data_IF_109650832601
#
_entry.id   IF_109650832601
#
_cell.length_a   1.000
_cell.length_b   1.000
_cell.length_c   1.000
_cell.angle_alpha   90.00
_cell.angle_beta   90.00
_cell.angle_gamma   90.00
#
_symmetry.space_group_name_H-M   'P 1'
#
loop_
_entity.id
_entity.type
_entity.pdbx_description
1 polymer ?
#
# COMPACT_ATOMS: atom_id res chain seq x y z
N UNK A 1 16.39 -44.84 46.99
CA UNK A 1 17.01 -44.56 45.92
C UNK A 1 16.50 -43.32 44.96
N UNK A 2 17.50 -42.47 44.84
CA UNK A 2 16.75 -40.96 44.17
C UNK A 2 17.83 -41.40 42.65
N UNK A 3 17.21 -40.88 41.90
CA UNK A 3 17.84 -40.57 40.41
C UNK A 3 18.27 -39.69 40.28
N UNK A 4 19.19 -39.01 39.90
CA UNK A 4 19.72 -37.40 39.28
C UNK A 4 20.00 -37.32 38.04
N UNK A 5 19.25 -36.43 37.21
CA UNK A 5 18.97 -36.25 36.02
C UNK A 5 20.17 -34.87 35.42
N UNK A 6 20.87 -34.93 34.75
CA UNK A 6 21.91 -34.33 34.55
C UNK A 6 21.25 -33.24 33.40
N UNK A 7 21.55 -32.12 33.28
CA UNK A 7 21.52 -31.05 32.86
C UNK A 7 22.34 -30.98 31.72
N UNK A 8 23.43 -31.55 30.51
CA UNK A 8 24.35 -30.52 29.78
C UNK A 8 23.77 -28.98 28.70
N UNK A 9 24.64 -28.02 29.51
CA UNK A 9 24.47 -26.69 28.96
C UNK A 9 24.91 -26.63 27.47
N UNK A 10 24.32 -26.79 26.31
CA UNK A 10 24.62 -25.99 25.44
C UNK A 10 24.95 -24.36 25.54
N UNK A 11 26.31 -24.14 25.12
CA UNK A 11 26.71 -22.69 24.55
C UNK A 11 26.32 -22.21 23.47
N UNK A 12 25.95 -20.85 23.31
CA UNK A 12 25.46 -19.84 22.49
C UNK A 12 26.73 -19.04 21.58
N UNK A 13 27.06 -19.32 20.52
CA UNK A 13 28.01 -18.76 19.91
C UNK A 13 27.33 -17.59 20.00
N UNK A 14 28.78 -16.30 19.87
CA UNK A 14 28.33 -14.76 19.78
C UNK A 14 27.93 -14.72 18.21
N UNK A 15 26.97 -13.61 17.90
CA UNK A 15 26.91 -13.12 16.76
C UNK A 15 27.76 -12.38 16.04
N UNK A 16 27.85 -12.91 14.67
CA UNK A 16 28.87 -12.24 13.84
C UNK A 16 28.32 -11.14 13.57
N UNK A 17 29.48 -9.65 13.82
CA UNK A 17 29.29 -8.37 13.09
C UNK A 17 30.01 -8.18 12.34
N UNK A 18 29.17 -8.39 11.16
CA UNK A 18 30.24 -7.70 9.50
C UNK A 18 29.87 -5.90 9.43
N UNK A 19 30.97 -5.28 9.52
CA UNK A 19 31.17 -3.69 9.46
C UNK A 19 31.27 -4.00 7.96
N UNK A 20 30.46 -3.10 7.52
CA UNK A 20 30.15 -1.77 6.02
C UNK A 20 30.86 -0.72 6.27
N UNK A 21 32.06 -0.99 6.02
CA UNK A 21 32.88 0.72 5.72
C UNK A 21 32.60 1.09 3.96
N UNK A 22 31.63 1.65 4.24
CA UNK A 22 31.42 2.77 2.87
C UNK A 22 32.89 3.65 2.77
N UNK A 23 33.36 3.61 1.70
CA UNK A 23 34.43 4.47 1.07
C UNK A 23 34.50 5.70 0.67
N UNK A 24 33.82 6.57 0.57
CA UNK A 24 33.13 7.72 -0.21
C UNK A 24 34.66 8.46 -0.37
N UNK A 25 35.01 8.11 -2.12
CA UNK A 25 36.18 9.45 -2.52
C UNK A 25 34.82 10.84 -3.05
N UNK A 26 35.43 12.07 -2.98
CA UNK A 26 34.49 12.74 -3.56
C UNK A 26 35.13 12.78 -5.42
N UNK A 27 34.06 12.44 -5.76
CA UNK A 27 34.15 12.55 -7.79
C UNK A 27 33.73 14.25 -7.48
N UNK A 28 34.68 14.75 -8.51
CA UNK A 28 34.86 16.31 -9.01
C UNK A 28 34.19 16.39 -10.44
N UNK A 29 33.53 15.10 -11.10
CA UNK A 29 33.30 15.30 -12.49
C UNK A 29 31.41 16.21 -12.17
N UNK A 30 31.55 17.18 -12.98
CA UNK A 30 30.43 17.63 -12.85
C UNK A 30 29.40 17.26 -13.51
N UNK A 31 29.56 16.18 -14.14
CA UNK A 31 28.48 15.18 -14.41
C UNK A 31 28.14 14.06 -13.52
N UNK A 32 28.89 14.10 -12.52
CA UNK A 32 28.57 13.87 -10.89
C UNK A 32 27.29 13.54 -10.84
N UNK A 33 26.42 12.45 -10.43
CA UNK A 33 25.28 12.24 -9.29
C UNK A 33 25.82 12.52 -8.24
N UNK A 34 26.20 13.94 -7.95
CA UNK A 34 26.71 14.00 -6.87
C UNK A 34 25.43 14.03 -5.51
N UNK A 35 24.80 13.88 -5.49
CA UNK A 35 24.65 13.94 -3.97
C UNK A 35 23.37 14.73 -3.50
N UNK A 36 22.33 14.24 -4.25
CA UNK A 36 20.94 15.04 -3.28
C UNK A 36 20.86 13.45 -2.49
N UNK A 37 21.39 14.15 -1.25
CA UNK A 37 20.78 13.06 0.14
C UNK A 37 19.49 12.71 0.13
N UNK A 38 19.21 11.57 0.88
CA UNK A 38 17.97 10.85 0.62
C UNK A 38 16.72 11.80 1.51
N UNK A 39 15.97 11.91 0.42
CA UNK A 39 14.25 12.92 0.73
C UNK A 39 13.85 12.03 1.57
N UNK A 40 12.74 12.14 2.23
CA UNK A 40 11.28 11.84 2.62
C UNK A 40 10.22 12.54 2.74
N UNK A 41 9.55 12.75 2.33
CA UNK A 41 8.15 13.19 2.08
C UNK A 41 6.74 12.22 2.66
N UNK A 42 6.07 12.55 3.16
CA UNK A 42 4.60 12.07 3.98
C UNK A 42 3.39 13.38 3.95
N UNK A 43 2.64 12.72 3.41
CA UNK A 43 1.19 13.25 3.41
C UNK A 43 0.01 12.33 3.55
N UNK A 44 -0.95 12.47 4.65
CA UNK A 44 -2.36 12.13 4.44
C UNK A 44 -3.24 12.71 3.54
N UNK A 45 -3.61 11.74 2.65
CA UNK A 45 -4.67 12.18 1.66
C UNK A 45 -6.41 11.96 2.43
N UNK A 46 -7.14 12.68 2.34
CA UNK A 46 -8.43 12.10 2.80
C UNK A 46 -9.14 12.47 1.27
N UNK A 47 -10.15 11.09 1.36
CA UNK A 47 -10.62 11.13 -0.08
C UNK A 47 -12.30 10.94 0.59
N UNK A 48 -12.89 11.56 -0.14
CA UNK A 48 -14.64 11.82 0.21
C UNK A 48 -15.02 10.25 0.27
N UNK A 49 -16.27 10.57 1.12
CA UNK A 49 -16.75 9.13 1.24
C UNK A 49 -17.49 8.74 -0.67
N UNK A 50 -17.09 7.86 -0.77
CA UNK A 50 -17.47 7.25 -2.46
C UNK A 50 -18.33 5.77 -2.16
N UNK A 51 -19.21 5.95 -3.39
CA UNK A 51 -20.30 4.96 -2.93
C UNK A 51 -19.35 3.53 -3.24
N UNK A 52 -20.63 2.54 -2.51
CA UNK A 52 -19.37 1.09 -2.80
C UNK A 52 -18.88 0.90 -4.67
N UNK A 53 -18.15 0.35 -4.79
CA UNK A 53 -17.31 -0.02 -6.00
C UNK A 53 -15.99 0.11 -6.47
N UNK A 54 -15.52 -0.01 -7.45
CA UNK A 54 -13.69 0.64 -7.46
C UNK A 54 -13.58 1.88 -7.96
N UNK A 55 -12.72 3.00 -7.61
CA UNK A 55 -12.69 4.02 -8.65
C UNK A 55 -11.51 4.69 -8.74
N UNK A 56 -11.30 4.96 -9.71
CA UNK A 56 -10.06 5.69 -10.65
C UNK A 56 -9.52 6.57 -9.41
N UNK A 57 -8.61 6.71 -8.35
CA UNK A 57 -8.44 7.81 -7.50
C UNK A 57 -6.89 8.39 -7.97
N UNK A 58 -5.96 7.97 -9.25
CA UNK A 58 -4.67 8.82 -9.42
C UNK A 58 -5.05 9.90 -9.55
N UNK A 59 -5.83 11.01 -9.97
CA UNK A 59 -5.87 12.19 -10.47
C UNK A 59 -5.72 13.34 -8.99
N UNK A 60 -6.71 12.19 -7.50
CA UNK A 60 -6.76 12.73 -6.74
C UNK A 60 -5.47 12.88 -5.47
N UNK A 61 -4.96 11.46 -6.32
CA UNK A 61 -3.56 11.44 -5.47
C UNK A 61 -2.70 12.24 -6.07
N UNK A 62 -2.70 12.22 -7.39
CA UNK A 62 -1.69 13.12 -8.20
C UNK A 62 -1.22 14.82 -7.83
N UNK A 63 -3.05 15.33 -7.42
CA UNK A 63 -3.45 16.53 -7.38
C UNK A 63 -2.57 16.50 -5.97
N UNK A 64 -2.91 15.93 -4.82
CA UNK A 64 -1.92 15.96 -3.68
C UNK A 64 -0.43 15.86 -3.42
N UNK A 65 0.04 14.87 -4.38
CA UNK A 65 1.21 14.31 -4.01
C UNK A 65 2.41 15.28 -4.74
N UNK A 66 1.57 15.64 -6.01
CA UNK A 66 2.38 16.45 -7.23
C UNK A 66 3.81 17.18 -6.84
N UNK A 67 2.74 17.99 -5.95
CA UNK A 67 4.69 19.42 -5.46
C UNK A 67 5.53 18.64 -4.81
N UNK A 68 5.11 17.80 -3.88
CA UNK A 68 6.15 16.96 -3.17
C UNK A 68 6.58 16.11 -4.14
N UNK A 69 5.90 15.24 -4.91
CA UNK A 69 7.29 14.47 -6.03
C UNK A 69 7.89 15.05 -6.88
N UNK A 70 8.09 16.00 -7.23
CA UNK A 70 8.69 16.64 -8.60
C UNK A 70 10.14 16.76 -7.73
N UNK A 71 10.43 16.63 -6.52
CA UNK A 71 12.02 16.94 -5.68
C UNK A 71 12.46 15.91 -5.94
N UNK A 72 12.05 14.74 -6.60
CA UNK A 72 12.65 13.05 -6.46
C UNK A 72 12.68 12.71 -7.80
N UNK A 73 14.37 12.41 -8.36
CA UNK A 73 14.29 11.82 -9.36
C UNK A 73 13.96 10.24 -9.49
N UNK A 74 14.43 9.59 -8.16
CA UNK A 74 13.97 7.99 -8.52
C UNK A 74 14.24 7.49 -6.92
N UNK A 75 12.70 6.91 -6.58
CA UNK A 75 12.61 6.15 -5.53
C UNK A 75 11.10 5.95 -5.47
N UNK A 76 10.60 5.59 -4.22
CA UNK A 76 9.24 4.75 -3.66
C UNK A 76 7.96 5.63 -3.39
N UNK A 77 6.59 5.50 -4.06
CA UNK A 77 5.75 6.23 -3.10
C UNK A 77 5.31 5.02 -3.00
N UNK A 78 5.30 4.88 -1.41
CA UNK A 78 4.31 4.00 -0.89
C UNK A 78 3.08 4.56 -0.22
N UNK A 79 1.79 4.27 -0.69
CA UNK A 79 0.86 4.31 0.03
C UNK A 79 -0.09 2.95 1.05
N UNK A 80 -0.46 4.03 2.22
CA UNK A 80 -0.83 3.26 2.73
C UNK A 80 -2.47 3.65 3.19
N UNK A 81 -3.67 2.45 3.11
CA UNK A 81 -4.83 3.14 3.68
C UNK A 81 -5.43 2.68 5.05
N UNK A 82 -6.05 3.50 5.63
CA UNK A 82 -6.22 3.52 7.20
C UNK A 82 -7.61 3.17 7.03
N UNK A 83 -7.43 2.01 6.54
CA UNK A 83 -8.95 1.15 6.88
C UNK A 83 -8.67 -0.38 6.50
N UNK A 84 -9.90 -1.07 7.06
CA UNK A 84 -9.88 -2.79 7.09
C UNK A 84 -11.17 -3.27 6.13
N UNK A 85 -12.08 -2.29 5.79
CA UNK A 85 -12.98 -2.88 4.83
C UNK A 85 -12.99 -1.87 3.39
N UNK A 86 -12.04 -1.46 3.21
CA UNK A 86 -11.99 -0.74 2.04
C UNK A 86 -10.31 -1.59 1.12
N UNK A 87 -9.94 -1.51 -0.13
CA UNK A 87 -8.83 -1.55 -0.31
C UNK A 87 -8.07 -1.16 -1.74
N UNK A 88 -6.91 -0.95 -1.72
CA UNK A 88 -5.95 0.02 -2.75
C UNK A 88 -5.71 -1.12 -3.72
N UNK A 89 -5.80 -0.99 -4.85
CA UNK A 89 -5.18 -2.32 -6.20
C UNK A 89 -4.79 -1.26 -7.34
N UNK A 90 -4.11 -1.33 -8.14
CA UNK A 90 -3.11 -1.21 -9.33
C UNK A 90 -4.13 -1.49 -10.62
N UNK A 91 -4.89 -1.05 -11.12
CA UNK A 91 -5.58 -1.64 -12.39
C UNK A 91 -5.60 -0.73 -13.78
N UNK A 92 -6.66 -0.88 -14.45
CA UNK A 92 -7.08 -0.31 -15.90
C UNK A 92 -7.38 1.30 -15.49
N UNK A 93 -6.77 2.39 -16.36
CA UNK A 93 -7.33 3.10 -15.93
C UNK A 93 -8.21 3.85 -16.86
N UNK A 94 -8.61 3.37 -18.05
CA UNK A 94 -9.18 3.61 -18.92
C UNK A 94 -10.96 3.62 -19.08
N UNK A 95 -10.76 1.91 -19.32
CA UNK A 95 -12.39 1.73 -19.29
C UNK A 95 -13.10 1.79 -17.72
N UNK A 96 -14.33 2.11 -17.93
CA UNK A 96 -15.32 1.93 -16.83
C UNK A 96 -15.98 0.63 -16.53
N UNK A 97 -16.15 -0.66 -17.24
CA UNK A 97 -16.55 -1.46 -17.24
C UNK A 97 -15.59 -3.22 -16.58
N UNK A 98 -14.17 -2.47 -16.64
CA UNK A 98 -13.12 -3.16 -16.38
C UNK A 98 -13.75 -2.97 -14.26
N UNK A 99 -13.71 -1.67 -14.09
CA UNK A 99 -14.00 -1.30 -12.23
C UNK A 99 -15.70 -2.07 -12.42
N UNK A 100 -16.31 -1.54 -12.99
CA UNK A 100 -17.68 -2.68 -12.54
C UNK A 100 -17.67 -4.03 -12.85
N UNK A 101 -17.01 -4.84 -13.87
CA UNK A 101 -16.61 -6.14 -13.20
C UNK A 101 -16.12 -7.00 -12.37
N UNK A 102 -15.07 -6.20 -12.31
CA UNK A 102 -14.50 -6.23 -10.82
C UNK A 102 -15.51 -6.41 -9.75
N UNK A 103 -15.96 -4.94 -9.02
CA UNK A 103 -17.50 -5.08 -8.24
C UNK A 103 -17.86 -6.29 -8.36
N UNK A 104 -18.37 -6.61 -9.41
CA UNK A 104 -19.66 -7.53 -9.80
C UNK A 104 -18.69 -9.33 -9.74
N UNK A 105 -17.66 -9.16 -9.96
CA UNK A 105 -16.94 -10.03 -9.43
C UNK A 105 -16.39 -10.73 -7.85
N UNK A 106 -16.05 -9.67 -7.36
CA UNK A 106 -16.28 -9.40 -5.78
C UNK A 106 -17.31 -9.94 -5.17
N UNK A 107 -18.53 -9.63 -5.44
CA UNK A 107 -19.87 -9.72 -5.01
C UNK A 107 -20.48 -11.06 -4.96
N UNK A 108 -20.07 -11.77 -6.32
CA UNK A 108 -20.05 -12.96 -6.57
C UNK A 108 -19.17 -14.21 -5.80
N UNK A 109 -17.91 -13.64 -5.15
CA UNK A 109 -17.01 -14.87 -4.54
C UNK A 109 -17.37 -14.36 -3.27
N UNK A 110 -17.49 -13.09 -2.82
CA UNK A 110 -17.59 -12.77 -1.37
C UNK A 110 -19.29 -12.16 -1.31
N UNK A 111 -19.83 -12.98 -1.22
CA UNK A 111 -21.44 -12.63 -1.10
C UNK A 111 -21.76 -11.66 0.19
N UNK A 112 -23.21 -10.99 -0.08
CA UNK A 112 -23.46 -11.39 1.17
C UNK A 112 -25.34 -11.60 1.45
N UNK A 113 -25.73 -10.70 2.36
CA UNK A 113 -27.04 -11.42 2.57
C UNK A 113 -27.39 -12.64 3.29
N UNK A 114 -28.49 -13.18 3.68
CA UNK A 114 -29.17 -13.71 4.43
C UNK A 114 -28.28 -15.92 3.92
N UNK A 115 -28.01 -15.63 2.79
CA UNK A 115 -27.15 -17.30 2.49
C UNK A 115 -25.34 -16.85 2.70
N UNK A 116 -25.00 -15.48 2.78
CA UNK A 116 -23.71 -15.68 3.37
C UNK A 116 -23.12 -16.31 4.85
N UNK A 117 -22.35 -17.19 4.64
CA UNK A 117 -22.13 -17.51 5.83
C UNK A 117 -21.36 -17.27 6.54
N UNK A 118 -21.29 -15.71 6.92
CA UNK A 118 -20.38 -15.23 7.62
C UNK A 118 -20.86 -14.87 9.04
N UNK A 119 -20.10 -14.55 9.97
CA UNK A 119 -20.44 -14.68 11.43
C UNK A 119 -20.31 -12.90 12.14
N UNK A 120 -19.18 -12.21 11.19
CA UNK A 120 -19.31 -10.69 11.87
C UNK A 120 -20.20 -9.97 10.81
N UNK A 121 -21.11 -9.48 11.51
CA UNK A 121 -22.21 -8.60 11.40
C UNK A 121 -22.59 -7.29 11.73
N UNK A 122 -21.71 -6.74 12.63
CA UNK A 122 -21.84 -5.79 13.78
C UNK A 122 -22.38 -5.12 13.03
N UNK A 123 -21.59 -4.62 11.75
CA UNK A 123 -21.87 -2.93 11.29
C UNK A 123 -22.86 -3.28 10.15
N UNK A 124 -23.60 -4.51 10.02
CA UNK A 124 -24.46 -4.81 8.71
C UNK A 124 -24.43 -6.09 8.06
N UNK A 125 -24.87 -6.05 6.71
CA UNK A 125 -24.57 -7.49 5.96
C UNK A 125 -23.60 -7.19 5.42
N UNK A 126 -23.11 -6.12 5.30
CA UNK A 126 -21.49 -6.00 4.35
C UNK A 126 -20.22 -6.14 5.11
N UNK A 127 -20.42 -6.12 6.31
CA UNK A 127 -19.68 -6.02 7.46
C UNK A 127 -17.91 -6.62 6.99
N UNK A 128 -18.71 -8.24 6.96
CA UNK A 128 -17.40 -9.14 7.37
C UNK A 128 -16.93 -9.62 5.59
N UNK A 129 -18.57 -9.15 4.66
CA UNK A 129 -18.04 -9.38 3.32
C UNK A 129 -16.67 -8.20 2.78
N UNK A 130 -17.06 -7.05 3.16
CA UNK A 130 -15.82 -5.95 2.86
C UNK A 130 -14.38 -5.62 3.42
N UNK A 131 -14.76 -6.95 4.60
CA UNK A 131 -13.08 -7.14 5.67
C UNK A 131 -12.28 -8.08 4.69
N UNK A 132 -13.32 -9.22 4.23
CA UNK A 132 -12.63 -10.47 3.01
C UNK A 132 -12.07 -9.66 1.68
N UNK A 133 -12.98 -8.73 1.22
CA UNK A 133 -12.94 -8.50 0.01
C UNK A 133 -11.49 -7.03 -0.11
N UNK A 134 -11.35 -6.29 0.94
CA UNK A 134 -10.40 -5.82 1.59
C UNK A 134 -8.69 -6.61 1.97
N UNK A 135 -8.94 -7.39 2.16
CA UNK A 135 -7.52 -8.43 2.57
C UNK A 135 -7.46 -9.36 1.47
N UNK A 136 -7.77 -9.40 0.62
CA UNK A 136 -7.93 -9.83 -0.85
C UNK A 136 -6.68 -9.02 -1.79
N UNK A 137 -7.21 -7.73 -1.92
CA UNK A 137 -6.55 -6.61 -2.31
C UNK A 137 -5.18 -6.15 -1.52
N UNK A 138 -5.33 -5.30 -0.55
CA UNK A 138 -4.65 -5.26 0.75
C UNK A 138 -4.91 -3.57 0.63
N UNK A 139 -4.50 -3.30 1.58
CA UNK A 139 -4.62 -1.72 1.83
C UNK A 139 -2.98 -0.78 1.74
N UNK A 140 -2.31 -1.62 1.22
CA UNK A 140 -1.41 -0.98 0.15
C UNK A 140 -0.56 -1.68 -0.90
N UNK A 141 -0.43 -0.11 -1.22
CA UNK A 141 0.93 -0.17 -2.69
C UNK A 141 2.21 1.12 -2.44
N UNK A 142 3.22 0.01 -3.54
CA UNK A 142 4.50 0.84 -3.33
C UNK A 142 4.57 0.83 -5.11
N UNK A 143 5.47 2.39 -5.76
CA UNK A 143 5.09 2.59 -6.89
C UNK A 143 6.37 3.10 -6.89
N UNK A 144 7.16 2.80 -7.80
CA UNK A 144 8.41 3.37 -8.38
C UNK A 144 8.44 4.73 -8.56
N UNK A 145 9.27 5.90 -8.20
CA UNK A 145 9.40 7.20 -8.99
C UNK A 145 10.25 7.64 -9.69
N UNK A 146 10.13 8.14 -10.87
CA UNK A 146 11.23 8.23 -11.94
C UNK A 146 10.97 9.99 -12.54
N UNK A 147 11.95 10.40 -12.23
CA UNK A 147 12.04 12.22 -13.11
C UNK A 147 10.34 12.75 -12.50
N UNK A 148 10.27 12.79 -11.16
CA UNK A 148 9.53 13.37 -10.34
C UNK A 148 7.51 12.44 -10.87
N UNK A 149 7.74 11.66 -11.04
CA UNK A 149 6.47 11.36 -11.36
C UNK A 149 6.21 9.74 -11.15
N UNK A 150 5.11 9.10 -10.72
CA UNK A 150 4.88 7.98 -10.42
C UNK A 150 5.12 6.70 -11.42
N UNK A 151 5.96 6.28 -11.47
CA UNK A 151 6.34 5.18 -12.80
C UNK A 151 5.37 4.02 -12.93
N UNK A 152 4.34 4.40 -13.10
CA UNK A 152 3.54 3.41 -13.72
C UNK A 152 3.04 2.67 -15.32
N UNK A 153 2.72 2.04 -15.64
CA UNK A 153 2.51 1.58 -17.14
C UNK A 153 1.04 2.70 -17.41
N UNK A 154 1.21 2.57 -18.80
CA UNK A 154 -0.04 3.53 -19.90
C UNK A 154 -1.13 2.95 -18.95
N UNK A 155 -1.61 2.21 -19.38
CA UNK A 155 -2.79 1.52 -18.29
C UNK A 155 -3.19 1.41 -16.98
N UNK A 156 -2.30 1.83 -16.32
CA UNK A 156 -2.18 1.71 -14.63
C UNK A 156 -2.71 2.71 -13.77
N UNK A 157 -3.86 2.13 -13.02
CA UNK A 157 -4.66 3.15 -12.59
C UNK A 157 -4.22 3.11 -11.03
N UNK A 158 -4.26 3.84 -10.14
CA UNK A 158 -4.57 3.70 -8.59
C UNK A 158 -6.30 3.29 -8.21
N UNK A 159 -6.62 2.60 -7.77
CA UNK A 159 -7.92 1.96 -7.25
C UNK A 159 -8.09 2.57 -6.02
N UNK A 160 -9.18 2.85 -5.95
CA UNK A 160 -10.15 2.84 -4.18
C UNK A 160 -11.08 1.41 -4.31
N UNK A 161 -10.94 0.62 -4.06
CA UNK A 161 -12.04 -0.79 -3.84
C UNK A 161 -13.20 -0.08 -2.56
N UNK A 162 -13.93 0.58 -2.17
CA UNK A 162 -15.32 0.68 -1.84
C UNK A 162 -15.63 -0.39 -0.99
N UNK A 163 -15.78 -1.04 -0.29
CA UNK A 163 -16.78 -2.15 -0.12
C UNK A 163 -17.86 -1.85 0.97
N UNK A 164 -18.31 -0.86 1.60
CA UNK A 164 -18.92 -0.71 2.43
C UNK A 164 -20.37 0.08 1.36
N UNK A 165 -21.50 -0.09 2.19
CA UNK A 165 -22.67 0.41 1.41
C UNK A 165 -23.11 2.29 1.99
N UNK A 166 -22.65 2.46 2.97
CA UNK A 166 -23.05 3.67 3.49
C UNK A 166 -20.83 3.72 4.36
N UNK A 167 -20.09 4.30 3.30
CA UNK A 167 -19.38 4.57 4.09
C UNK A 167 -18.46 6.11 4.28
N UNK A 168 -17.79 6.28 4.88
CA UNK A 168 -17.42 7.68 5.58
C UNK A 168 -16.12 7.93 4.70
N UNK A 169 -15.52 9.10 4.42
CA UNK A 169 -14.28 9.16 4.29
C UNK A 169 -13.04 8.48 4.42
N UNK A 170 -12.35 7.67 3.46
CA UNK A 170 -10.89 7.30 3.63
C UNK A 170 -9.94 7.88 3.68
N UNK A 171 -8.84 7.52 4.52
CA UNK A 171 -7.23 8.20 4.83
C UNK A 171 -6.10 7.36 3.62
N UNK A 172 -5.27 7.88 2.95
CA UNK A 172 -4.65 7.36 2.29
C UNK A 172 -3.19 8.04 2.84
N UNK A 173 -2.39 7.61 3.69
CA UNK A 173 -0.94 7.97 3.95
C UNK A 173 0.00 7.81 2.94
N UNK A 174 0.60 7.81 1.88
CA UNK A 174 1.08 8.91 1.54
C UNK A 174 3.07 8.90 1.60
N UNK A 175 4.29 8.04 1.94
CA UNK A 175 5.27 8.06 2.13
C UNK A 175 6.09 8.34 0.77
N UNK A 176 6.51 8.99 0.19
CA UNK A 176 7.55 9.31 -0.91
C UNK A 176 9.05 9.48 -0.06
N UNK A 177 9.95 8.55 -0.70
CA UNK A 177 11.53 8.20 -0.46
C UNK A 177 12.15 8.12 -1.28
N UNK A 178 13.61 8.69 -1.67
CA UNK A 178 14.19 8.49 -2.77
C UNK A 178 15.44 9.68 -2.78
N UNK A 179 15.60 10.28 -3.91
CA UNK A 179 16.82 10.80 -4.52
C UNK A 179 16.19 12.19 -5.24
#
# INVERSE_FOLDING_TARGET
MQTSVSFLSLSVSAPVRIKCSLVTTPSTDPNSMAASGPKWAQKTITLPPLRRGCHLITPKIMKEIGPDLSGFKCGLAHLFLQHTSASLTINENYDSDVRADTETFLNRIVPEGPSAPWRHTLEGPDDMPAHIKSSMFGCTLTIPITNGNLNMGTWQGIWLCEHRDDPTARKVVVTLNGI
#
